data_IF_466417616319
#
_entry.id   IF_466417616319
#
_cell.length_a   1.000
_cell.length_b   1.000
_cell.length_c   1.000
_cell.angle_alpha   90.00
_cell.angle_beta   90.00
_cell.angle_gamma   90.00
#
_symmetry.space_group_name_H-M   'P 1'
#
loop_
_entity.id
_entity.type
_entity.pdbx_description
1 polymer ?
#
# COMPACT_ATOMS: atom_id res chain seq x y z
N UNK A 1 -0.46 -3.81 6.77
CA UNK A 1 -0.59 -2.87 7.61
C UNK A 1 -1.62 -3.24 8.89
N UNK A 2 -3.01 -4.78 9.18
CA UNK A 2 -3.05 -4.57 9.91
C UNK A 2 -2.49 -5.83 10.75
N UNK A 3 -1.45 -6.09 10.50
CA UNK A 3 0.04 -6.94 11.73
C UNK A 3 0.56 -5.67 11.81
N UNK A 4 0.52 -4.68 11.48
CA UNK A 4 1.00 -3.30 12.20
C UNK A 4 0.28 -2.79 13.39
N UNK A 5 -1.13 -2.69 13.61
CA UNK A 5 -1.55 -2.42 14.49
C UNK A 5 -2.15 -3.35 15.77
N UNK A 6 -2.03 -4.59 15.21
CA UNK A 6 -2.34 -6.28 15.97
C UNK A 6 -0.83 -6.46 16.00
N UNK A 7 0.10 -6.03 16.65
CA UNK A 7 1.70 -6.80 16.97
C UNK A 7 1.24 -6.84 18.62
N UNK A 8 1.09 -7.44 19.62
CA UNK A 8 0.57 -7.40 20.85
C UNK A 8 2.02 -7.94 21.86
N UNK A 9 2.63 -8.83 20.61
CA UNK A 9 3.61 -9.46 21.51
C UNK A 9 5.50 -8.86 20.82
N UNK A 10 4.67 -7.62 19.54
CA UNK A 10 5.85 -6.94 19.17
C UNK A 10 6.59 -7.69 18.17
N UNK A 11 6.69 -8.68 17.94
CA UNK A 11 7.25 -9.68 16.74
C UNK A 11 7.51 -9.27 15.49
N UNK A 12 6.52 -7.93 15.13
CA UNK A 12 6.59 -7.22 13.82
C UNK A 12 7.99 -6.32 14.46
N UNK A 13 9.07 -5.44 13.89
CA UNK A 13 10.16 -4.54 14.21
C UNK A 13 9.93 -3.40 12.93
N UNK A 14 9.81 -3.57 12.05
CA UNK A 14 9.92 -2.92 11.11
C UNK A 14 8.30 -3.58 9.90
N UNK A 15 8.39 -2.68 9.23
CA UNK A 15 7.31 -2.91 7.97
C UNK A 15 8.43 -2.11 6.48
N UNK A 16 8.41 -3.34 5.71
CA UNK A 16 8.55 -2.87 4.56
C UNK A 16 7.45 -2.83 3.48
N UNK A 17 6.58 -1.76 3.15
CA UNK A 17 5.78 -1.61 2.20
C UNK A 17 5.91 -1.53 1.01
N UNK A 18 5.66 -2.25 -0.09
CA UNK A 18 6.03 -2.14 -1.60
C UNK A 18 4.62 -2.31 -2.43
N UNK A 19 4.71 -0.91 -3.36
CA UNK A 19 3.78 -0.82 -4.15
C UNK A 19 2.11 -0.47 -3.49
N UNK A 20 2.19 -0.59 -2.12
CA UNK A 20 0.87 -0.22 -1.91
C UNK A 20 -0.18 0.72 -2.27
N UNK A 21 -1.56 0.18 -2.06
CA UNK A 21 -2.24 1.25 -2.24
C UNK A 21 -3.39 1.98 -1.13
N UNK A 22 -3.98 2.97 -1.23
CA UNK A 22 -4.48 3.51 -0.25
C UNK A 22 -5.61 3.38 0.33
N UNK A 23 -6.56 2.51 -0.81
CA UNK A 23 -8.35 2.63 -0.27
C UNK A 23 -8.73 1.37 -1.45
N UNK A 24 -9.13 -0.07 -1.29
CA UNK A 24 -8.86 -0.65 -2.38
C UNK A 24 -10.59 -0.59 -3.00
N UNK A 25 -11.50 0.42 -2.12
CA UNK A 25 -12.81 0.86 -3.24
C UNK A 25 -11.95 1.52 -4.39
N UNK A 26 -11.20 2.55 -3.93
CA UNK A 26 -10.63 3.46 -4.61
C UNK A 26 -9.68 2.77 -5.94
N UNK A 27 -9.04 1.93 -5.79
CA UNK A 27 -8.39 1.33 -6.69
C UNK A 27 -9.44 0.16 -7.17
N UNK A 28 -10.40 -0.35 -7.54
CA UNK A 28 -11.57 -0.91 -8.28
C UNK A 28 -11.63 0.29 -8.82
N UNK A 29 -12.47 1.47 -8.69
CA UNK A 29 -12.96 1.88 -8.93
C UNK A 29 -12.14 2.71 -10.07
N UNK A 30 -11.16 2.76 -9.73
CA UNK A 30 -9.50 3.68 -10.55
C UNK A 30 -10.06 2.30 -12.42
N UNK A 31 -9.81 1.69 -11.76
CA UNK A 31 -9.20 0.07 -12.55
C UNK A 31 -10.54 0.19 -13.48
N UNK A 32 -11.85 0.46 -12.75
CA UNK A 32 -13.08 0.28 -14.01
C UNK A 32 -12.81 1.36 -14.93
N UNK A 33 -12.62 2.79 -14.46
CA UNK A 33 -12.93 3.63 -15.42
C UNK A 33 -11.85 3.22 -16.21
N UNK A 34 -10.49 2.85 -16.14
CA UNK A 34 -9.30 2.87 -17.06
C UNK A 34 -10.12 1.72 -18.15
N UNK A 35 -10.44 0.51 -17.89
CA UNK A 35 -11.96 -0.44 -18.80
C UNK A 35 -12.85 1.12 -19.41
N UNK A 36 -13.01 2.08 -19.48
CA UNK A 36 -13.92 2.33 -20.14
C UNK A 36 -15.25 2.50 -19.68
N UNK A 37 -15.56 2.11 -17.94
CA UNK A 37 -16.74 1.91 -17.16
C UNK A 37 -17.31 3.53 -16.51
N UNK A 38 -16.34 4.52 -17.10
CA UNK A 38 -16.67 5.78 -16.20
C UNK A 38 -17.46 6.15 -15.73
N UNK A 39 -18.44 5.67 -16.22
CA UNK A 39 -20.06 5.94 -15.58
C UNK A 39 -20.98 5.10 -14.66
N UNK A 40 -20.14 4.15 -14.38
CA UNK A 40 -20.29 3.01 -14.16
C UNK A 40 -19.90 2.26 -13.18
N UNK A 41 -18.39 2.63 -12.92
CA UNK A 41 -17.57 2.57 -12.14
C UNK A 41 -17.48 2.17 -10.55
N UNK A 42 -18.51 2.84 -10.46
CA UNK A 42 -18.92 3.02 -8.73
C UNK A 42 -20.01 2.80 -8.33
N UNK A 43 -20.62 2.32 -9.63
CA UNK A 43 -22.12 1.42 -9.26
C UNK A 43 -21.60 -0.24 -9.30
N UNK A 44 -20.88 -0.65 -10.10
CA UNK A 44 -20.24 -2.15 -9.99
C UNK A 44 -19.35 -2.59 -8.87
N UNK A 45 -18.55 -0.87 -8.57
CA UNK A 45 -17.19 -1.17 -7.45
C UNK A 45 -18.57 -1.66 -6.25
N UNK A 46 -19.74 -1.01 -6.16
CA UNK A 46 -20.37 -0.79 -4.93
C UNK A 46 -21.33 -2.27 -5.00
N UNK A 47 -21.89 -3.06 -6.08
CA UNK A 47 -21.92 -4.18 -6.38
C UNK A 47 -21.36 -5.18 -5.86
N UNK A 48 -19.85 -5.16 -5.89
CA UNK A 48 -18.69 -5.98 -5.99
C UNK A 48 -18.60 -6.02 -4.21
N UNK A 49 -19.01 -5.34 -3.79
CA UNK A 49 -18.82 -4.37 -2.46
C UNK A 49 -19.67 -5.73 -1.75
N UNK A 50 -21.22 -5.11 -2.66
CA UNK A 50 -22.57 -5.83 -1.49
C UNK A 50 -22.08 -7.32 -1.57
N UNK A 51 -21.13 -7.81 -2.21
CA UNK A 51 -20.67 -9.69 -2.95
C UNK A 51 -19.98 -9.75 -1.64
N UNK A 52 -18.60 -8.89 -1.75
CA UNK A 52 -17.99 -9.10 -0.79
C UNK A 52 -18.68 -9.31 1.09
N UNK A 53 -19.63 -8.53 1.14
CA UNK A 53 -19.86 -8.31 2.80
C UNK A 53 -20.87 -9.85 3.08
N UNK A 54 -21.65 -10.03 1.57
CA UNK A 54 -22.20 -11.24 1.70
C UNK A 54 -21.79 -12.60 1.98
N UNK A 55 -20.72 -12.81 1.09
CA UNK A 55 -19.72 -14.22 0.89
C UNK A 55 -18.85 -13.96 2.01
N UNK A 56 -17.97 -12.87 2.03
CA UNK A 56 -16.90 -12.99 3.20
C UNK A 56 -16.56 -12.08 4.39
N UNK A 57 -18.23 -11.79 4.49
CA UNK A 57 -18.54 -10.45 5.30
C UNK A 57 -17.09 -9.56 5.62
N UNK A 58 -16.72 -8.89 4.55
CA UNK A 58 -15.47 -8.63 4.18
C UNK A 58 -16.15 -7.14 3.63
N UNK A 59 -15.92 -5.92 4.08
CA UNK A 59 -15.93 -4.94 3.25
C UNK A 59 -15.22 -3.68 3.08
N UNK A 60 -15.04 -3.79 1.89
CA UNK A 60 -13.93 -3.03 0.67
C UNK A 60 -13.91 -1.94 1.25
N UNK A 61 -14.97 -0.85 1.66
CA UNK A 61 -15.20 0.54 2.23
C UNK A 61 -14.65 0.79 3.19
N UNK A 62 -14.68 -0.49 4.25
CA UNK A 62 -14.26 0.19 5.69
C UNK A 62 -13.05 -1.20 5.73
N UNK A 63 -12.68 -2.05 5.56
CA UNK A 63 -11.94 -3.40 5.92
C UNK A 63 -10.42 -2.84 5.37
N UNK A 64 -10.42 -2.29 4.03
CA UNK A 64 -9.68 -2.73 3.15
C UNK A 64 -9.11 -0.88 2.82
N UNK A 65 -8.85 -0.28 3.73
CA UNK A 65 -8.12 0.91 3.76
C UNK A 65 -7.71 1.14 4.55
N UNK A 66 -5.91 1.01 3.89
CA UNK A 66 -4.67 1.00 4.47
C UNK A 66 -4.72 2.59 4.67
N UNK A 67 -4.96 3.57 4.20
CA UNK A 67 -4.56 4.60 4.20
C UNK A 67 -4.57 4.80 6.28
N UNK A 68 -6.34 4.58 6.60
CA UNK A 68 -6.96 4.44 7.42
C UNK A 68 -5.77 3.59 8.64
N UNK A 69 -5.16 2.50 8.30
CA UNK A 69 -4.40 2.40 9.18
C UNK A 69 -3.53 2.23 9.12
N UNK A 70 -2.64 3.23 8.29
CA UNK A 70 -1.25 3.84 8.69
C UNK A 70 -1.80 4.68 9.52
N UNK A 71 -2.35 5.64 9.38
CA UNK A 71 -2.17 6.97 10.71
C UNK A 71 -2.13 6.17 12.10
N UNK A 72 -2.74 5.02 12.09
CA UNK A 72 -2.22 4.11 13.59
C UNK A 72 -1.18 3.44 13.54
N UNK A 73 0.05 3.62 12.48
CA UNK A 73 0.99 2.62 12.26
C UNK A 73 1.77 2.89 13.30
N UNK A 74 2.31 1.94 14.61
CA UNK A 74 2.99 1.73 15.43
C UNK A 74 4.92 1.11 15.38
N UNK A 75 4.81 0.96 14.56
CA UNK A 75 6.17 0.32 13.71
C UNK A 75 6.84 1.43 12.80
N UNK A 76 8.37 1.00 12.55
CA UNK A 76 9.00 2.09 11.46
C UNK A 76 8.62 1.62 10.07
N UNK A 77 8.25 2.41 9.05
CA UNK A 77 8.01 1.93 7.31
C UNK A 77 9.08 1.99 6.53
N UNK A 78 9.53 1.19 5.83
CA UNK A 78 10.09 1.15 4.79
C UNK A 78 9.09 1.31 3.45
N UNK A 79 8.91 2.59 2.90
CA UNK A 79 8.26 2.46 1.59
C UNK A 79 8.99 2.21 0.38
N UNK A 80 8.28 1.70 -0.90
CA UNK A 80 8.78 1.47 -2.01
C UNK A 80 8.01 1.93 -3.04
N UNK A 81 8.85 2.34 -4.36
CA UNK A 81 7.18 2.26 -4.94
C UNK A 81 8.06 2.54 -6.77
N UNK A 82 7.34 2.16 -7.53
CA UNK A 82 7.81 2.49 -9.14
C UNK A 82 7.40 3.66 -9.55
N UNK A 83 7.82 4.93 -10.07
CA UNK A 83 7.29 6.51 -10.16
C UNK A 83 6.13 6.07 -11.82
N UNK A 84 6.15 4.96 -12.14
CA UNK A 84 5.49 4.70 -13.49
C UNK A 84 4.98 3.98 -13.03
N UNK A 85 4.31 3.17 -11.74
CA UNK A 85 3.14 2.17 -11.38
C UNK A 85 2.18 3.16 -12.22
N UNK A 86 1.45 2.24 -13.33
CA UNK A 86 0.23 2.65 -13.93
C UNK A 86 -0.80 2.09 -13.13
N UNK A 87 -0.60 0.87 -12.15
CA UNK A 87 -1.67 -0.08 -11.78
C UNK A 87 -2.26 0.53 -10.37
N UNK A 88 -1.30 1.11 -9.40
CA UNK A 88 -1.14 1.76 -8.37
C UNK A 88 -0.19 2.95 -8.08
N UNK A 89 -1.23 4.13 -8.32
CA UNK A 89 -0.48 4.94 -9.35
C UNK A 89 0.87 5.87 -7.39
N UNK A 90 1.66 6.00 -8.00
CA UNK A 90 2.91 6.77 -6.72
C UNK A 90 2.19 7.43 -6.26
N UNK A 91 1.65 8.56 -6.43
CA UNK A 91 0.95 9.47 -5.27
C UNK A 91 -0.08 8.29 -4.07
N UNK A 92 -0.41 7.37 -4.09
CA UNK A 92 -0.95 6.62 -3.35
C UNK A 92 0.06 6.22 -2.51
N UNK A 93 1.12 5.80 -2.79
CA UNK A 93 2.44 5.95 -1.64
C UNK A 93 3.00 7.30 -1.14
N UNK A 94 2.94 8.24 -1.62
CA UNK A 94 2.98 9.87 -1.14
C UNK A 94 1.86 9.84 0.21
N UNK A 95 0.67 9.74 -0.20
CA UNK A 95 -0.32 9.93 0.88
C UNK A 95 -0.59 8.29 1.87
N UNK A 96 0.28 7.46 1.57
CA UNK A 96 0.25 6.11 2.76
C UNK A 96 1.46 7.27 3.49
N UNK A 97 2.95 6.92 2.87
CA UNK A 97 3.98 7.73 3.61
C UNK A 97 3.51 8.93 4.42
N UNK A 98 3.01 10.52 3.92
CA UNK A 98 2.45 11.62 4.35
C UNK A 98 1.41 11.06 5.95
N UNK A 99 0.82 10.00 5.87
CA UNK A 99 0.11 9.60 6.75
C UNK A 99 0.53 8.90 8.15
N UNK A 100 1.63 8.26 7.56
CA UNK A 100 2.59 7.34 8.44
C UNK A 100 3.11 8.26 9.94
N UNK A 101 3.08 8.02 11.33
CA UNK A 101 3.37 8.70 12.57
C UNK A 101 4.62 8.53 12.47
N UNK A 102 5.44 6.94 12.30
CA UNK A 102 6.66 6.91 13.18
C UNK A 102 7.65 6.94 11.96
N UNK A 103 8.96 6.39 12.31
CA UNK A 103 10.00 6.63 11.56
C UNK A 103 9.69 5.80 10.05
N UNK A 104 10.20 6.56 9.21
CA UNK A 104 9.90 6.54 7.78
C UNK A 104 10.98 7.18 6.80
N UNK A 105 11.40 5.96 5.85
CA UNK A 105 11.85 6.55 4.56
C UNK A 105 11.43 5.82 3.40
N UNK A 106 11.50 6.51 2.20
CA UNK A 106 11.17 6.30 0.94
C UNK A 106 12.25 5.98 -0.06
N UNK A 107 11.83 5.32 -1.11
CA UNK A 107 12.88 4.54 -2.21
C UNK A 107 11.49 4.84 -3.23
N UNK A 108 11.19 6.00 -4.02
CA UNK A 108 10.93 6.22 -5.37
C UNK A 108 11.57 5.45 -6.33
N UNK A 109 11.57 4.50 -7.57
CA UNK A 109 12.61 3.95 -8.23
C UNK A 109 11.64 4.23 -9.92
N UNK A 110 13.02 5.21 -10.04
CA UNK A 110 12.64 6.15 -11.68
C UNK A 110 12.13 4.59 -12.76
N UNK A 111 11.08 5.15 -13.37
CA UNK A 111 10.91 4.36 -14.46
C UNK A 111 10.53 2.85 -14.10
N UNK A 112 10.63 2.35 -13.05
CA UNK A 112 9.68 1.07 -12.55
C UNK A 112 8.50 0.98 -12.49
N UNK A 113 7.58 0.34 -12.97
CA UNK A 113 5.95 -0.26 -12.97
C UNK A 113 5.65 -1.16 -11.93
N UNK A 114 4.89 -1.67 -11.71
CA UNK A 114 4.09 -1.89 -10.83
C UNK A 114 4.68 -3.20 -10.45
N UNK A 115 5.26 -3.52 -8.99
CA UNK A 115 5.74 -4.95 -8.54
C UNK A 115 7.48 -4.62 -9.32
N UNK A 116 7.80 -3.51 -10.13
CA UNK A 116 9.36 -4.06 -10.67
C UNK A 116 10.84 -3.45 -10.09
N UNK A 117 9.83 -2.33 -8.54
CA UNK A 117 10.56 -1.94 -7.88
C UNK A 117 12.63 -2.89 -7.93
N UNK A 118 12.14 -3.86 -6.73
CA UNK A 118 13.66 -4.62 -6.93
C UNK A 118 14.38 -5.36 -7.69
N UNK A 119 13.05 -5.65 -9.25
CA UNK A 119 14.35 -5.97 -10.32
C UNK A 119 14.79 -5.05 -11.33
N UNK A 120 13.88 -3.67 -11.30
CA UNK A 120 15.33 -2.73 -12.11
C UNK A 120 15.82 -1.58 -11.21
N UNK A 121 16.30 -1.69 -10.20
CA UNK A 121 16.98 -1.37 -8.90
C UNK A 121 17.49 -2.12 -7.76
N UNK A 122 17.97 -3.23 -8.37
CA UNK A 122 17.89 -4.53 -7.05
C UNK A 122 18.95 -4.12 -5.86
N UNK A 123 20.04 -3.26 -6.40
CA UNK A 123 21.24 -3.30 -5.97
C UNK A 123 21.01 -2.12 -4.27
N UNK A 124 20.33 -1.30 -5.35
CA UNK A 124 20.16 -0.11 -4.31
C UNK A 124 18.78 -0.73 -3.33
N UNK A 125 17.53 -1.43 -3.87
CA UNK A 125 16.75 -1.48 -3.02
C UNK A 125 17.31 -2.64 -1.89
N UNK A 126 18.20 -3.33 -1.93
CA UNK A 126 19.09 -4.50 -0.92
C UNK A 126 19.67 -4.02 -0.01
N UNK A 127 20.33 -2.60 -0.82
CA UNK A 127 21.21 -1.48 0.40
C UNK A 127 20.38 -0.76 1.52
N UNK A 128 19.30 -0.22 0.63
CA UNK A 128 18.10 0.33 1.51
C UNK A 128 17.59 0.19 2.35
N UNK A 129 16.56 -1.29 2.34
CA UNK A 129 16.11 -2.22 3.02
C UNK A 129 17.07 -2.73 4.22
N UNK A 130 18.53 -3.12 3.74
CA UNK A 130 19.12 -3.72 4.60
C UNK A 130 19.58 -2.65 5.71
N UNK A 131 19.67 -1.29 5.23
CA UNK A 131 20.41 -0.30 6.03
C UNK A 131 18.89 0.06 6.99
N UNK A 132 17.97 0.42 6.47
CA UNK A 132 16.60 0.38 7.04
C UNK A 132 16.34 -0.52 8.03
N UNK A 133 16.89 -1.48 8.07
CA UNK A 133 16.60 -2.74 8.96
C UNK A 133 17.34 -3.12 9.94
N UNK A 134 18.92 -2.98 9.83
CA UNK A 134 19.59 -2.46 10.37
C UNK A 134 19.47 -0.83 11.82
N UNK A 135 19.40 -0.57 11.14
CA UNK A 135 18.97 1.13 12.11
C UNK A 135 17.65 0.67 13.14
N UNK A 136 16.68 -0.16 13.15
CA UNK A 136 15.81 -0.47 13.90
C UNK A 136 15.54 -1.59 14.76
N UNK A 137 16.77 -2.48 13.86
CA UNK A 137 16.73 -4.01 14.51
C UNK A 137 18.14 -3.89 15.50
N UNK A 138 18.92 -3.72 14.92
CA UNK A 138 20.31 -4.00 15.35
C UNK A 138 20.64 -4.74 14.88
#
# INVERSE_FOLDING_TARGET
MLVNNNNPQKQVRVIIEDCGFTDAFEQVSKKMKDLGLNHTSDFFTSITNIFCRSISKYDLKKDATPLGTMKNAANPVFFVHGEEDALVPFEMCKRLYDACPTDKEMFAVPCAEHAYSYYDAKEEYDRRVKAFIKKHIG
#
